data_IF_188175383139
#
_entry.id   IF_188175383139
#
_cell.length_a   1.000
_cell.length_b   1.000
_cell.length_c   1.000
_cell.angle_alpha   90.00
_cell.angle_beta   90.00
_cell.angle_gamma   90.00
#
_symmetry.space_group_name_H-M   'P 1'
#
loop_
_entity.id
_entity.type
_entity.pdbx_description
1 polymer ?
#
# COMPACT_ATOMS: atom_id res chain seq x y z
N UNK A 1 20.06 -14.78 -14.73
CA UNK A 1 20.41 -13.23 -14.73
C UNK A 1 21.36 -12.81 -16.10
N UNK A 2 20.39 -12.47 -16.98
CA UNK A 2 20.84 -11.56 -17.89
C UNK A 2 22.20 -11.10 -17.56
N UNK A 3 23.17 -11.31 -18.51
CA UNK A 3 24.76 -10.58 -17.36
C UNK A 3 24.50 -8.78 -18.64
N UNK A 4 23.62 -8.10 -17.72
CA UNK A 4 23.18 -6.55 -18.34
C UNK A 4 24.13 -5.73 -17.28
N UNK A 5 24.70 -6.21 -15.89
CA UNK A 5 25.23 -5.37 -15.29
C UNK A 5 26.17 -5.99 -14.58
N UNK A 6 27.56 -4.87 -14.59
CA UNK A 6 28.73 -5.44 -13.62
C UNK A 6 28.33 -5.68 -12.68
N UNK A 7 28.06 -6.64 -11.87
CA UNK A 7 28.06 -6.95 -10.58
C UNK A 7 29.20 -7.29 -9.13
N UNK A 8 29.30 -6.64 -8.19
CA UNK A 8 30.43 -6.53 -7.48
C UNK A 8 30.15 -7.92 -7.22
N UNK A 9 31.80 -8.60 -7.09
CA UNK A 9 31.85 -10.00 -6.37
C UNK A 9 32.43 -9.57 -4.85
N UNK A 10 32.28 -11.36 -3.99
CA UNK A 10 33.03 -11.42 -3.17
C UNK A 10 34.38 -12.19 -3.16
N UNK A 11 35.37 -12.42 -2.13
CA UNK A 11 36.70 -13.18 -1.99
C UNK A 11 36.53 -14.73 -3.03
N UNK A 12 35.16 -15.47 -3.03
CA UNK A 12 34.39 -16.81 -3.26
C UNK A 12 34.03 -16.52 -4.90
N UNK A 13 33.90 -15.64 -5.53
CA UNK A 13 33.87 -14.79 -6.64
C UNK A 13 31.70 -14.87 -6.53
N UNK A 14 31.07 -14.90 -5.82
CA UNK A 14 29.82 -15.12 -5.26
C UNK A 14 29.48 -13.42 -6.05
N UNK A 15 28.09 -13.04 -6.21
CA UNK A 15 27.91 -12.10 -6.45
C UNK A 15 27.47 -11.18 -4.94
N UNK A 16 28.34 -10.29 -4.33
CA UNK A 16 28.13 -9.17 -3.24
C UNK A 16 26.86 -8.53 -3.69
N UNK A 17 25.69 -8.56 -2.28
CA UNK A 17 25.11 -7.55 -2.77
C UNK A 17 24.76 -7.09 -1.37
N UNK A 18 25.49 -5.38 -1.23
CA UNK A 18 25.29 -4.33 0.15
C UNK A 18 24.17 -4.47 0.53
N UNK A 19 23.24 -5.15 1.23
CA UNK A 19 21.97 -4.67 1.31
C UNK A 19 20.85 -5.44 2.38
N UNK A 20 20.10 -5.20 3.12
CA UNK A 20 19.78 -5.88 4.38
C UNK A 20 19.26 -7.48 4.29
N UNK A 21 20.25 -8.45 4.98
CA UNK A 21 20.19 -9.64 4.60
C UNK A 21 18.80 -10.51 5.09
N UNK A 22 18.01 -10.02 5.48
CA UNK A 22 17.14 -10.12 6.00
C UNK A 22 15.43 -10.32 4.94
N UNK A 23 15.50 -8.73 4.97
CA UNK A 23 14.56 -8.60 3.43
C UNK A 23 15.05 -9.21 2.27
N UNK A 24 16.32 -9.12 1.87
CA UNK A 24 16.49 -10.27 1.13
C UNK A 24 16.29 -11.47 0.68
N UNK A 25 16.39 -11.98 1.77
CA UNK A 25 15.93 -13.55 2.38
C UNK A 25 13.93 -13.57 2.41
N UNK A 26 13.53 -12.61 2.91
CA UNK A 26 12.14 -12.57 2.46
C UNK A 26 11.71 -12.47 1.19
N UNK A 27 12.17 -11.81 0.15
CA UNK A 27 12.30 -11.49 -1.25
C UNK A 27 12.54 -13.07 -1.76
N UNK A 28 13.79 -13.28 -1.56
CA UNK A 28 14.26 -14.72 -2.37
C UNK A 28 13.12 -16.31 -2.07
N UNK A 29 12.65 -16.08 -1.03
CA UNK A 29 11.97 -17.10 -0.42
C UNK A 29 10.17 -17.10 -0.74
N UNK A 30 9.47 -16.02 -1.41
CA UNK A 30 8.74 -15.40 -2.27
C UNK A 30 8.95 -15.72 -3.60
N UNK A 31 10.12 -15.60 -4.34
CA UNK A 31 11.14 -16.16 -5.65
C UNK A 31 10.79 -17.78 -5.74
N UNK A 32 10.83 -18.53 -4.67
CA UNK A 32 10.60 -19.83 -4.46
C UNK A 32 9.33 -20.27 -4.92
N UNK A 33 8.43 -19.54 -3.74
CA UNK A 33 7.39 -19.54 -3.46
C UNK A 33 6.24 -18.37 -3.51
N UNK A 34 5.70 -18.48 -5.08
CA UNK A 34 5.37 -16.80 -5.01
C UNK A 34 3.64 -17.43 -5.17
N UNK A 35 3.11 -17.59 -4.21
CA UNK A 35 1.56 -18.00 -4.26
C UNK A 35 1.34 -16.81 -2.86
N UNK A 36 1.73 -16.05 -2.19
CA UNK A 36 1.65 -14.80 -1.49
C UNK A 36 2.73 -14.04 -0.90
N UNK A 37 2.33 -12.73 -0.71
CA UNK A 37 3.38 -12.14 -0.92
C UNK A 37 4.22 -12.41 0.59
N UNK A 38 5.57 -11.64 0.99
CA UNK A 38 6.56 -11.91 1.80
C UNK A 38 5.55 -11.71 3.48
N UNK A 39 5.16 -12.33 4.90
CA UNK A 39 4.84 -11.57 5.60
C UNK A 39 5.47 -10.43 6.50
N UNK A 40 4.97 -9.70 6.71
CA UNK A 40 6.05 -8.37 7.61
C UNK A 40 5.62 -8.44 9.05
N UNK A 41 6.24 -8.09 9.78
CA UNK A 41 5.98 -7.92 11.34
C UNK A 41 5.42 -7.02 11.71
N UNK A 42 6.05 -5.55 10.98
CA UNK A 42 5.31 -4.52 11.46
C UNK A 42 5.34 -3.32 10.21
N UNK A 43 4.89 -2.62 9.93
CA UNK A 43 4.25 -1.61 9.05
C UNK A 43 6.16 -0.78 8.73
N UNK A 44 6.89 -0.64 9.10
CA UNK A 44 8.48 -0.48 9.18
C UNK A 44 8.80 -1.61 7.65
N UNK A 45 8.84 -2.56 8.47
CA UNK A 45 9.39 -3.80 7.77
C UNK A 45 8.91 -4.00 6.40
N UNK A 46 7.11 -4.00 6.52
CA UNK A 46 6.13 -3.80 4.55
C UNK A 46 6.98 -2.82 4.29
N UNK A 47 7.38 -1.63 4.93
CA UNK A 47 7.46 -0.50 3.71
C UNK A 47 8.74 -0.68 3.25
N UNK A 48 10.26 -1.31 4.31
CA UNK A 48 11.06 -1.61 3.75
C UNK A 48 11.27 -2.81 2.67
N UNK A 49 10.44 -3.32 3.33
CA UNK A 49 10.10 -4.82 1.96
C UNK A 49 9.36 -4.14 0.64
N UNK A 50 8.63 -3.53 0.26
CA UNK A 50 8.50 -3.21 -0.51
C UNK A 50 9.18 -2.03 -1.14
N UNK A 51 10.10 -1.30 -0.90
CA UNK A 51 11.13 -0.27 -1.47
C UNK A 51 12.32 -1.72 -1.85
N UNK A 52 12.61 -2.41 -0.68
CA UNK A 52 13.39 -3.09 -1.51
C UNK A 52 13.25 -4.52 -2.56
N UNK A 53 11.90 -4.71 -3.23
CA UNK A 53 11.19 -5.13 -4.03
C UNK A 53 11.19 -4.56 -5.16
N UNK A 54 11.11 -3.14 -5.12
CA UNK A 54 10.89 -1.74 -5.90
C UNK A 54 12.30 -1.79 -6.46
N UNK A 55 13.16 -1.64 -5.98
CA UNK A 55 14.70 -1.25 -5.83
C UNK A 55 15.01 -2.84 -6.64
N UNK A 56 14.54 -3.78 -6.43
CA UNK A 56 14.94 -5.36 -6.97
C UNK A 56 14.14 -5.37 -8.38
N UNK A 57 13.42 -4.57 -8.94
CA UNK A 57 12.50 -5.08 -9.81
C UNK A 57 11.15 -5.88 -9.86
N UNK A 58 11.01 -6.39 -8.32
CA UNK A 58 10.06 -7.10 -7.98
C UNK A 58 8.81 -6.95 -7.31
N UNK A 59 7.78 -7.47 -8.01
CA UNK A 59 6.58 -7.13 -7.66
C UNK A 59 6.03 -8.44 -7.77
N UNK A 60 5.33 -8.46 -6.15
CA UNK A 60 3.92 -9.32 -5.19
C UNK A 60 3.14 -9.71 -5.82
N UNK A 61 2.67 -9.21 -6.87
CA UNK A 61 1.43 -9.15 -7.16
C UNK A 61 1.46 -9.50 -8.54
N UNK A 62 1.17 -10.30 -9.42
CA UNK A 62 1.20 -10.61 -11.03
C UNK A 62 0.05 -9.53 -11.64
N UNK A 63 -0.97 -8.75 -11.34
CA UNK A 63 -2.02 -7.95 -11.18
C UNK A 63 -1.84 -6.76 -10.64
N UNK A 64 -2.54 -5.64 -11.00
CA UNK A 64 -2.68 -4.35 -10.17
C UNK A 64 -3.54 -5.06 -9.36
N UNK A 65 -3.54 -4.67 -7.54
CA UNK A 65 -4.61 -4.44 -6.71
C UNK A 65 -5.62 -3.40 -6.94
N UNK A 66 -6.81 -3.60 -7.19
CA UNK A 66 -7.93 -2.71 -7.11
C UNK A 66 -9.09 -3.02 -6.34
N UNK A 67 -9.34 -1.33 -5.48
CA UNK A 67 -9.79 -1.28 -3.71
C UNK A 67 -11.27 -0.51 -4.23
N UNK A 68 -12.13 -0.91 -3.65
CA UNK A 68 -13.26 0.35 -3.75
C UNK A 68 -13.17 0.82 -2.48
N UNK A 69 -13.08 2.08 -2.06
CA UNK A 69 -12.94 2.37 -0.34
C UNK A 69 -13.99 3.73 -0.11
N UNK A 70 -15.01 3.56 1.09
CA UNK A 70 -15.53 3.98 1.29
C UNK A 70 -16.94 5.00 1.01
N UNK A 71 -17.15 6.02 0.76
CA UNK A 71 -18.42 6.62 -0.39
C UNK A 71 -19.77 6.35 0.80
N UNK A 72 -20.83 6.39 -0.18
CA UNK A 72 -22.14 6.78 0.18
C UNK A 72 -23.62 5.60 -0.29
N UNK A 73 -23.92 4.75 0.15
CA UNK A 73 -24.86 3.71 -0.52
C UNK A 73 -26.23 4.16 -0.61
N UNK A 74 -26.62 5.72 -0.65
CA UNK A 74 -27.64 6.25 -0.53
C UNK A 74 -28.39 6.27 0.84
N UNK A 75 -28.07 5.63 2.10
CA UNK A 75 -28.54 5.81 3.34
C UNK A 75 -27.68 6.45 4.28
N UNK A 76 -26.63 5.95 3.92
CA UNK A 76 -25.18 5.69 5.37
C UNK A 76 -24.22 6.10 4.64
N UNK A 77 -22.76 6.95 4.90
CA UNK A 77 -21.55 6.58 5.05
C UNK A 77 -20.82 5.65 5.46
N UNK A 78 -19.80 5.12 4.26
CA UNK A 78 -19.53 3.38 4.54
C UNK A 78 -17.70 3.47 5.01
N UNK A 79 -17.43 3.07 5.73
CA UNK A 79 -16.28 2.61 6.22
C UNK A 79 -15.28 1.41 5.82
N UNK A 80 -16.30 0.83 4.76
CA UNK A 80 -15.96 -0.08 3.87
C UNK A 80 -15.15 0.01 3.01
N UNK A 81 -13.97 -1.27 2.74
CA UNK A 81 -13.18 -1.78 2.14
C UNK A 81 -13.56 -2.66 0.93
N UNK A 82 -13.70 -2.81 -0.26
CA UNK A 82 -13.41 -3.80 -0.95
C UNK A 82 -12.14 -4.02 -2.05
N UNK A 83 -12.01 -5.38 -2.22
CA UNK A 83 -11.06 -6.03 -3.30
C UNK A 83 -11.44 -6.49 -4.04
N UNK A 84 -11.29 -6.24 -5.49
CA UNK A 84 -11.67 -7.12 -6.76
C UNK A 84 -10.73 -8.06 -6.57
N UNK A 85 -11.30 -9.06 -6.59
CA UNK A 85 -10.71 -10.87 -6.96
C UNK A 85 -10.91 -10.75 -8.60
N UNK A 86 -9.59 -10.73 -8.83
CA UNK A 86 -9.75 -10.89 -10.20
C UNK A 86 -9.45 -12.44 -11.15
N UNK A 87 -9.38 -13.24 -10.08
CA UNK A 87 -9.45 -14.53 -11.38
C UNK A 87 -11.12 -14.75 -10.92
N UNK A 88 -11.88 -14.39 -9.75
CA UNK A 88 -13.18 -15.11 -9.23
C UNK A 88 -13.95 -14.00 -10.13
N UNK A 89 -13.89 -13.06 -10.76
CA UNK A 89 -14.48 -11.80 -11.29
C UNK A 89 -15.53 -10.96 -10.00
N UNK A 90 -15.22 -10.93 -8.92
CA UNK A 90 -15.95 -10.47 -7.84
C UNK A 90 -15.30 -9.18 -6.75
N UNK A 91 -15.87 -8.69 -5.97
CA UNK A 91 -15.66 -7.53 -5.10
C UNK A 91 -15.52 -8.48 -4.23
N UNK A 92 -14.60 -8.58 -3.35
CA UNK A 92 -14.66 -9.02 -1.34
C UNK A 92 -14.42 -7.67 -1.04
N UNK A 93 -14.94 -8.06 0.56
CA UNK A 93 -14.95 -7.48 1.75
C UNK A 93 -13.28 -7.62 1.75
N UNK A 94 -12.59 -6.46 2.14
CA UNK A 94 -11.54 -6.50 2.92
C UNK A 94 -11.33 -5.29 4.36
N UNK A 95 -10.25 -5.15 4.63
CA UNK A 95 -10.87 -4.16 6.23
C UNK A 95 -11.38 -3.29 6.52
N UNK A 96 -12.24 -2.58 6.66
CA UNK A 96 -12.84 -1.65 6.84
C UNK A 96 -12.12 -0.62 7.24
N UNK A 97 -11.64 0.80 7.05
CA UNK A 97 -11.55 1.78 7.09
C UNK A 97 -12.26 2.57 8.94
N UNK A 98 -10.94 3.38 9.83
CA UNK A 98 -11.91 3.24 11.11
C UNK A 98 -12.60 4.20 11.20
N UNK A 99 -13.19 5.47 10.26
CA UNK A 99 -13.58 6.47 9.72
C UNK A 99 -14.27 6.00 8.47
N UNK A 100 -15.61 6.01 8.80
CA UNK A 100 -16.65 6.49 7.20
C UNK A 100 -16.80 7.70 6.80
N UNK A 101 -16.24 7.79 5.73
CA UNK A 101 -16.51 8.70 4.95
C UNK A 101 -16.40 8.56 3.51
N UNK A 102 -17.32 9.88 3.00
CA UNK A 102 -17.04 10.22 1.74
C UNK A 102 -16.58 11.32 0.99
N UNK A 103 -16.46 11.78 -0.03
CA UNK A 103 -15.24 13.38 -0.48
C UNK A 103 -14.63 13.34 -0.22
N UNK A 104 -13.87 12.29 -0.02
CA UNK A 104 -12.46 12.16 0.46
C UNK A 104 -10.89 12.63 -0.54
N UNK A 105 -9.77 12.58 -0.47
CA UNK A 105 -9.01 12.45 -1.32
C UNK A 105 -8.33 11.48 -0.68
N UNK A 106 -7.53 10.82 -1.88
CA UNK A 106 -7.01 9.41 -1.85
C UNK A 106 -5.70 9.45 -2.95
N UNK A 107 -4.37 8.89 -2.58
CA UNK A 107 -3.85 8.73 -3.20
C UNK A 107 -2.57 7.38 -3.09
N UNK A 108 -1.71 6.70 -3.74
CA UNK A 108 -1.26 5.76 -3.92
C UNK A 108 0.15 6.19 -3.35
N UNK A 109 1.10 6.01 -2.53
CA UNK A 109 2.41 6.46 -1.95
C UNK A 109 3.39 5.16 -1.31
N UNK A 110 4.45 5.17 -1.88
CA UNK A 110 5.41 3.65 -1.42
C UNK A 110 4.47 2.48 -1.10
N UNK A 111 4.05 2.09 -2.29
CA UNK A 111 2.79 0.79 -1.56
C UNK A 111 1.89 0.92 -0.84
N UNK A 112 1.54 2.26 -0.58
CA UNK A 112 0.50 2.20 0.75
C UNK A 112 -0.60 2.78 0.21
N UNK A 113 -1.71 2.67 0.17
CA UNK A 113 -2.90 3.58 -0.22
C UNK A 113 -3.38 5.04 0.95
N UNK A 114 -3.40 5.99 0.67
CA UNK A 114 -3.78 7.26 2.00
C UNK A 114 -5.10 7.70 1.67
N UNK A 115 -5.52 8.00 2.38
CA UNK A 115 -6.82 8.88 2.31
C UNK A 115 -7.15 10.03 3.45
N UNK A 116 -7.82 10.79 3.28
CA UNK A 116 -7.61 11.85 3.88
C UNK A 116 -8.48 13.17 3.70
N UNK A 117 -9.48 13.66 4.77
CA UNK A 117 -10.33 14.24 4.92
C UNK A 117 -11.66 13.64 4.27
N UNK A 118 -12.11 14.70 3.62
CA UNK A 118 -13.97 13.86 3.37
C UNK A 118 -14.98 14.56 4.13
N UNK A 119 -16.03 13.62 4.25
CA UNK A 119 -16.94 14.17 5.06
C UNK A 119 -17.81 12.80 5.65
N UNK A 120 -18.90 13.48 6.73
CA UNK A 120 -19.70 11.87 7.32
C UNK A 120 -21.25 12.80 7.48
N UNK A 121 -21.85 12.18 8.75
CA UNK A 121 -22.88 12.66 9.17
C UNK A 121 -23.02 13.52 10.37
N UNK A 122 -21.57 13.09 10.88
CA UNK A 122 -21.53 13.86 12.11
C UNK A 122 -20.75 15.00 12.13
N UNK A 123 -19.61 14.94 10.55
CA UNK A 123 -18.42 16.22 10.18
C UNK A 123 -18.45 16.32 9.10
N UNK A 124 -18.74 17.82 8.32
CA UNK A 124 -19.11 18.11 7.29
C UNK A 124 -17.43 18.29 6.94
N UNK A 125 -16.39 18.29 7.80
CA UNK A 125 -15.22 18.00 7.13
C UNK A 125 -14.47 17.55 8.06
N UNK A 126 -13.59 16.88 7.73
CA UNK A 126 -12.42 15.62 8.33
C UNK A 126 -10.81 16.74 7.97
N UNK A 127 -10.37 16.37 9.11
CA UNK A 127 -8.68 16.19 8.92
C UNK A 127 -8.55 14.95 9.07
N UNK A 128 -8.53 14.09 9.61
CA UNK A 128 -8.19 12.79 9.85
C UNK A 128 -7.43 11.75 8.53
N UNK A 129 -6.54 11.58 8.47
CA UNK A 129 -5.35 10.35 7.17
C UNK A 129 -5.63 9.21 8.20
N UNK A 130 -5.86 8.11 7.00
CA UNK A 130 -5.81 7.15 7.89
C UNK A 130 -4.92 6.61 6.17
N UNK A 131 -3.79 5.27 6.50
CA UNK A 131 -3.24 4.87 5.05
C UNK A 131 -3.78 3.40 5.46
N UNK A 132 -3.41 2.33 4.15
CA UNK A 132 -3.68 1.29 4.17
C UNK A 132 -2.17 0.39 3.70
N UNK A 133 -2.17 -0.43 4.63
CA UNK A 133 -0.63 -1.02 4.05
C UNK A 133 -1.54 -2.58 2.98
N UNK A 134 -0.64 -2.37 2.04
CA UNK A 134 -1.68 -3.94 1.27
C UNK A 134 -1.09 -4.88 1.35
N UNK A 135 0.71 -5.08 1.94
CA UNK A 135 0.84 -6.43 2.65
C UNK A 135 0.46 -7.08 3.64
N UNK A 136 -0.23 -6.26 4.54
CA UNK A 136 -0.13 -6.60 5.74
C UNK A 136 -2.24 -6.43 6.18
N UNK A 137 -3.07 -5.58 4.45
CA UNK A 137 -4.07 -6.12 5.25
C UNK A 137 -4.86 -5.10 6.09
N UNK A 138 -4.49 -4.13 6.64
CA UNK A 138 -4.65 -3.45 7.61
C UNK A 138 -4.69 -1.68 7.20
N UNK A 139 -5.68 -0.81 7.84
CA UNK A 139 -5.98 0.74 7.99
C UNK A 139 -4.68 0.86 9.65
N UNK A 140 -3.76 2.21 9.35
CA UNK A 140 -3.20 2.59 10.13
C UNK A 140 -3.25 4.56 10.14
N UNK A 141 -3.47 4.55 11.18
CA UNK A 141 -3.59 6.22 11.07
C UNK A 141 -2.46 6.74 10.29
N UNK A 142 -2.75 8.23 10.23
CA UNK A 142 -1.26 8.71 9.54
C UNK A 142 -1.95 10.02 10.18
N UNK A 143 -0.45 11.49 9.94
CA UNK A 143 -0.85 12.84 10.39
C UNK A 143 -2.00 13.67 9.53
N UNK A 144 -2.89 14.12 10.39
CA UNK A 144 -3.75 14.63 10.47
C UNK A 144 -3.70 15.97 9.33
N UNK A 145 -4.77 16.62 8.39
CA UNK A 145 -4.52 17.38 7.59
C UNK A 145 -4.23 18.67 8.75
N UNK A 146 -3.63 19.88 8.12
CA UNK A 146 -3.98 21.27 9.17
C UNK A 146 -5.05 21.58 9.23
N UNK A 147 -6.09 21.33 7.98
CA UNK A 147 -7.32 22.34 7.80
C UNK A 147 -8.17 21.08 6.93
N UNK A 148 -9.26 21.24 8.22
CA UNK A 148 -10.28 20.44 7.64
C UNK A 148 -10.89 20.00 6.57
N UNK A 149 -10.95 18.94 5.13
CA UNK A 149 -11.76 19.26 3.93
C UNK A 149 -12.65 18.55 3.77
N UNK A 150 -13.12 18.69 2.34
CA UNK A 150 -13.90 17.32 1.74
C UNK A 150 -14.35 17.77 0.27
N UNK A 151 -14.25 17.14 -0.46
CA UNK A 151 -14.64 17.10 -2.31
C UNK A 151 -12.88 17.72 -2.47
N UNK A 152 -11.77 16.94 -2.11
CA UNK A 152 -10.27 17.45 -2.57
C UNK A 152 -9.90 16.86 -3.87
N UNK A 153 -8.97 17.36 -4.37
CA UNK A 153 -8.32 16.72 -5.75
C UNK A 153 -7.67 16.05 -4.80
N UNK A 154 -6.55 14.80 -5.29
CA UNK A 154 -4.75 14.59 -4.92
C UNK A 154 -4.53 13.98 -5.64
N UNK A 155 -3.01 14.30 -5.83
CA UNK A 155 -2.18 13.56 -6.97
C UNK A 155 -0.86 13.23 -6.04
N UNK A 156 0.19 12.78 -6.50
CA UNK A 156 1.13 12.12 -6.35
C UNK A 156 1.68 12.72 -7.21
N UNK A 157 3.17 13.53 -6.49
CA UNK A 157 4.18 14.15 -7.12
C UNK A 157 5.88 14.10 -6.76
N UNK A 158 6.52 13.09 -6.82
CA UNK A 158 7.80 13.18 -6.67
C UNK A 158 7.96 12.77 -5.16
N UNK A 159 7.25 11.65 -4.59
CA UNK A 159 7.66 10.89 -3.57
C UNK A 159 6.34 11.64 -2.43
N UNK A 160 5.48 12.60 -2.64
CA UNK A 160 4.66 13.70 -1.82
C UNK A 160 3.46 13.79 -2.31
N UNK A 161 1.93 13.82 -1.48
CA UNK A 161 0.65 13.73 -2.20
C UNK A 161 0.07 15.21 -1.80
N UNK A 162 -0.19 15.90 -2.38
CA UNK A 162 -0.67 16.89 -2.56
C UNK A 162 -2.47 17.06 -2.78
#
# INVERSE_FOLDING_TARGET
MTGRLQAQRDRDGRIFLDRDSSLFRSILNFLRDPTAPPPSRDASESEALCKEAEHLGIRFYPYPLVYAVGGHDGVDHLSATEVLDVENQCWRPCKPMHTERTYFGGEVLHSRLYLYGGQNLEYKALCETECFDCLRGCWMSGPDLTVPRRSCASAELGGRIY
#
